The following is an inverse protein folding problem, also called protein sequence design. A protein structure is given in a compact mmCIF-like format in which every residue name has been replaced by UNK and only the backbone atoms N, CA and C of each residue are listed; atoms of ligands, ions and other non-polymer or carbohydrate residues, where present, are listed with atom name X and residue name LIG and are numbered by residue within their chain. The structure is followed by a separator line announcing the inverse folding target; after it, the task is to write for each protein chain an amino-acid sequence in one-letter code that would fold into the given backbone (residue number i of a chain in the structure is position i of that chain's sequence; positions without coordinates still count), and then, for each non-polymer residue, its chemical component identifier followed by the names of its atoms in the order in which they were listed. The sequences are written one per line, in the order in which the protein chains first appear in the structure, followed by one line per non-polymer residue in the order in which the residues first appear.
data_IF_753494782558
#
_entry.id   IF_753494782558
#
_cell.length_a   1.000
_cell.length_b   1.000
_cell.length_c   1.000
_cell.angle_alpha   90.00
_cell.angle_beta   90.00
_cell.angle_gamma   90.00
#
_symmetry.space_group_name_H-M   'P 1'
#
loop_
_entity.id
_entity.type
_entity.pdbx_description
1 polymer ?
#
# COMPACT_ATOMS: atom_id res chain seq x y z
N UNK A 1 -26.26 28.41 26.37
CA UNK A 1 -26.82 28.68 24.79
C UNK A 1 -26.37 28.21 23.44
N UNK A 2 -26.24 27.02 22.81
CA UNK A 2 -25.71 26.30 22.10
C UNK A 2 -25.06 27.35 20.94
N UNK A 3 -25.39 28.55 20.87
CA UNK A 3 -25.28 29.48 19.64
C UNK A 3 -24.49 30.73 20.09
N UNK A 4 -24.37 31.04 21.34
CA UNK A 4 -23.57 31.78 22.13
C UNK A 4 -21.99 31.73 22.46
N UNK A 5 -21.22 31.67 21.47
CA UNK A 5 -19.74 30.98 20.61
C UNK A 5 -18.85 31.84 21.52
N UNK A 6 -19.10 33.12 21.53
CA UNK A 6 -17.80 33.60 22.80
C UNK A 6 -18.30 33.66 24.24
N UNK A 7 -19.69 32.72 24.65
CA UNK A 7 -19.88 32.67 26.03
C UNK A 7 -19.96 33.52 26.90
N UNK A 8 -20.37 34.80 26.11
CA UNK A 8 -20.71 35.92 27.21
C UNK A 8 -22.53 36.54 27.44
N UNK A 9 -23.01 34.89 27.39
CA UNK A 9 -24.23 34.63 27.67
C UNK A 9 -25.56 35.75 26.76
N UNK A 10 -25.28 36.46 25.55
CA UNK A 10 -25.96 36.50 24.94
C UNK A 10 -25.81 36.38 23.39
N UNK A 11 -26.92 35.83 22.71
CA UNK A 11 -26.54 35.67 21.61
C UNK A 11 -26.95 37.03 20.29
N UNK A 12 -25.59 37.14 19.79
CA UNK A 12 -25.63 38.28 19.11
C UNK A 12 -25.03 38.34 17.81
N UNK A 13 -24.60 39.71 17.25
CA UNK A 13 -23.67 39.54 15.84
C UNK A 13 -22.55 39.09 15.95
N UNK A 14 -21.99 39.08 16.88
CA UNK A 14 -20.67 39.04 17.07
C UNK A 14 -20.25 37.83 17.33
N UNK A 15 -21.35 36.82 17.52
CA UNK A 15 -21.37 35.16 17.63
C UNK A 15 -21.19 35.12 16.39
N UNK A 16 -21.96 35.45 15.32
CA UNK A 16 -22.22 35.23 13.98
C UNK A 16 -20.91 35.43 12.82
N UNK A 17 -20.48 36.59 13.64
CA UNK A 17 -19.22 37.18 12.87
C UNK A 17 -17.59 36.07 13.32
N UNK A 18 -18.13 35.37 14.55
CA UNK A 18 -17.03 33.98 14.88
C UNK A 18 -17.01 32.79 13.76
N UNK A 19 -18.22 32.55 13.65
CA UNK A 19 -18.48 31.67 12.71
C UNK A 19 -17.98 32.03 11.23
N UNK A 20 -18.24 33.47 11.13
CA UNK A 20 -18.05 33.89 9.48
C UNK A 20 -16.01 34.26 9.39
N UNK A 21 -15.71 34.45 10.70
CA UNK A 21 -14.01 34.62 10.29
C UNK A 21 -13.43 33.12 10.07
N UNK A 22 -14.19 32.25 10.66
CA UNK A 22 -13.88 30.68 10.40
C UNK A 22 -14.08 29.88 8.88
N UNK A 23 -15.00 30.82 8.19
CA UNK A 23 -15.59 30.21 7.27
C UNK A 23 -15.01 30.20 5.82
N UNK A 24 -14.37 28.77 5.56
CA UNK A 24 -13.57 28.53 4.96
C UNK A 24 -12.68 27.65 4.94
N UNK A 25 -12.05 27.85 6.51
CA UNK A 25 -10.82 27.02 6.60
C UNK A 25 -11.56 25.69 6.99
N UNK A 26 -10.60 24.96 6.99
CA UNK A 26 -9.93 23.41 7.20
C UNK A 26 -10.72 23.09 8.62
N UNK A 27 -11.49 22.79 9.02
CA UNK A 27 -11.44 22.52 10.48
C UNK A 27 -11.02 21.21 10.46
N UNK A 28 -9.54 21.43 10.63
CA UNK A 28 -9.12 20.18 11.05
C UNK A 28 -9.02 19.89 12.40
N UNK A 29 -10.33 18.52 12.66
CA UNK A 29 -10.14 18.14 13.91
C UNK A 29 -8.80 17.70 14.37
N UNK A 30 -7.87 18.52 15.33
CA UNK A 30 -6.98 17.66 16.22
C UNK A 30 -7.18 16.44 16.66
N UNK A 31 -7.51 15.02 16.24
CA UNK A 31 -7.81 14.26 16.77
C UNK A 31 -5.98 13.99 17.01
N UNK A 32 -6.10 14.24 18.32
CA UNK A 32 -4.20 13.82 19.25
C UNK A 32 -4.07 12.63 19.38
N UNK A 33 -5.02 11.82 18.08
CA UNK A 33 -4.93 10.45 17.74
C UNK A 33 -4.29 9.82 16.33
N UNK A 34 -3.85 11.16 15.68
CA UNK A 34 -2.95 11.23 14.04
C UNK A 34 -2.28 9.95 14.44
N UNK A 35 -1.96 8.45 13.85
CA UNK A 35 -1.03 7.84 13.45
C UNK A 35 0.06 8.60 12.67
N UNK A 36 1.11 8.70 13.20
CA UNK A 36 2.18 9.38 12.82
C UNK A 36 3.16 8.07 11.89
N UNK A 37 3.16 7.90 10.32
CA UNK A 37 3.95 6.37 10.09
C UNK A 37 5.40 7.53 9.53
N UNK A 38 6.43 6.89 10.30
CA UNK A 38 7.30 7.41 9.41
C UNK A 38 8.06 6.79 8.38
N UNK A 39 8.96 7.35 7.23
CA UNK A 39 9.45 6.49 5.88
C UNK A 39 10.36 5.23 6.91
N UNK A 40 9.82 4.01 5.80
CA UNK A 40 10.86 2.60 6.31
C UNK A 40 11.82 2.30 5.19
N UNK A 41 13.36 2.33 5.48
CA UNK A 41 14.46 1.72 5.24
C UNK A 41 14.58 0.23 5.12
N UNK A 42 14.22 -0.14 4.15
CA UNK A 42 14.28 -2.06 3.98
C UNK A 42 15.25 -2.08 2.45
N UNK A 43 16.02 -2.92 2.51
CA UNK A 43 17.28 -3.32 1.30
C UNK A 43 17.25 -2.58 0.58
N UNK A 44 18.15 -1.50 1.47
CA UNK A 44 18.70 -0.01 0.62
C UNK A 44 17.56 0.67 -0.29
N UNK A 45 16.85 0.68 0.22
CA UNK A 45 15.32 1.33 -0.41
C UNK A 45 14.76 2.10 0.51
N UNK A 46 14.19 3.49 0.55
CA UNK A 46 13.70 4.25 1.71
C UNK A 46 12.41 4.01 0.93
N UNK A 47 11.23 3.82 1.80
CA UNK A 47 9.74 3.89 1.26
C UNK A 47 9.22 4.82 2.17
N UNK A 48 8.58 5.55 1.47
CA UNK A 48 7.61 6.60 2.22
C UNK A 48 6.25 5.76 2.58
N UNK A 49 5.40 6.13 3.67
CA UNK A 49 4.56 5.63 3.91
C UNK A 49 3.19 7.03 4.35
N UNK A 50 2.38 6.16 4.26
CA UNK A 50 0.78 7.37 4.41
C UNK A 50 -0.28 6.41 5.75
N UNK A 51 -0.74 7.32 6.75
CA UNK A 51 -1.84 6.64 7.26
C UNK A 51 -3.18 7.06 6.75
N UNK A 52 -3.56 5.58 6.95
CA UNK A 52 -5.08 4.88 6.30
C UNK A 52 -5.78 4.26 7.37
N UNK A 53 -7.05 5.20 7.72
CA UNK A 53 -7.91 4.18 8.35
C UNK A 53 -7.20 3.93 10.07
N UNK A 54 -6.78 4.47 10.74
CA UNK A 54 -5.67 4.38 11.73
C UNK A 54 -4.06 3.21 11.72
N UNK A 55 -4.09 2.85 10.35
CA UNK A 55 -2.83 2.33 9.98
C UNK A 55 -1.82 2.98 9.19
N UNK A 56 -0.30 2.33 9.40
CA UNK A 56 0.38 2.63 8.19
C UNK A 56 0.90 2.15 7.21
N UNK A 57 0.75 2.96 5.90
CA UNK A 57 0.69 1.58 4.76
C UNK A 57 1.74 2.41 4.36
N UNK A 58 2.33 1.37 3.33
CA UNK A 58 3.54 1.94 2.44
C UNK A 58 2.63 2.50 1.27
N UNK A 59 2.97 3.63 0.93
CA UNK A 59 2.43 4.66 0.21
C UNK A 59 3.51 4.14 -1.69
N UNK A 60 3.76 3.32 -1.71
CA UNK A 60 4.33 2.50 -2.98
C UNK A 60 4.09 0.80 -2.92
N UNK A 61 4.29 -0.33 -4.08
CA UNK A 61 4.52 -1.15 -3.66
C UNK A 61 5.94 -1.63 -3.42
N UNK A 62 6.38 -2.78 -2.85
CA UNK A 62 7.16 -3.23 -1.97
C UNK A 62 8.46 -3.77 -3.64
N UNK A 63 9.51 -3.25 -3.20
CA UNK A 63 10.73 -4.38 -4.33
C UNK A 63 11.89 -4.79 -4.11
N UNK A 64 10.88 -5.92 -2.43
CA UNK A 64 12.35 -6.26 -1.97
C UNK A 64 12.77 -7.92 -2.79
N UNK A 65 14.12 -8.22 -3.05
CA UNK A 65 14.48 -9.35 -3.62
C UNK A 65 15.19 -10.70 -2.82
N UNK A 66 14.96 -10.25 -1.83
CA UNK A 66 15.09 -10.76 -0.65
C UNK A 66 13.83 -11.08 0.59
N UNK A 67 13.97 -12.29 1.16
CA UNK A 67 13.25 -12.33 2.54
C UNK A 67 13.88 -11.75 3.57
N UNK A 68 13.14 -11.47 4.72
CA UNK A 68 13.92 -10.50 5.95
C UNK A 68 15.15 -11.68 6.55
N UNK A 69 15.37 -12.86 6.07
CA UNK A 69 16.19 -13.70 6.80
C UNK A 69 17.46 -13.21 5.67
N UNK A 70 17.11 -12.56 4.51
CA UNK A 70 18.45 -12.31 3.74
C UNK A 70 18.61 -13.62 2.29
N UNK A 71 17.07 -14.76 2.48
CA UNK A 71 17.30 -15.67 1.26
C UNK A 71 16.93 -15.03 -0.02
N UNK A 72 17.22 -15.51 -0.69
CA UNK A 72 16.81 -14.79 -2.08
C UNK A 72 15.39 -15.18 -2.38
N UNK A 73 14.89 -14.02 -2.91
CA UNK A 73 13.43 -14.34 -3.42
C UNK A 73 13.74 -14.80 -5.02
N UNK A 74 13.03 -16.37 -5.35
CA UNK A 74 13.11 -16.39 -6.94
C UNK A 74 12.54 -15.38 -7.84
N UNK A 75 12.88 -14.50 -8.88
CA UNK A 75 12.67 -13.60 -10.16
C UNK A 75 12.02 -14.02 -10.91
N UNK A 76 10.97 -13.88 -11.77
CA UNK A 76 10.31 -13.99 -12.67
C UNK A 76 10.65 -13.05 -13.88
N UNK A 77 11.86 -13.56 -14.86
CA UNK A 77 12.21 -12.87 -16.13
C UNK A 77 11.85 -12.74 -16.96
N UNK A 78 10.79 -13.08 -17.28
CA UNK A 78 9.63 -12.96 -17.99
C UNK A 78 9.71 -14.16 -19.53
N UNK A 79 11.16 -14.21 -19.51
CA UNK A 79 11.99 -14.79 -21.02
C UNK A 79 12.40 -15.98 -21.03
N UNK A 80 11.91 -17.11 -20.30
CA UNK A 80 12.42 -18.41 -20.24
C UNK A 80 11.06 -19.63 -19.87
N UNK A 81 11.18 -20.64 -20.50
CA UNK A 81 10.38 -21.83 -20.26
C UNK A 81 10.41 -22.56 -18.42
N UNK A 82 11.70 -21.68 -17.90
CA UNK A 82 12.04 -21.96 -16.81
C UNK A 82 11.18 -21.55 -16.40
N UNK A 83 10.73 -19.75 -16.03
CA UNK A 83 9.77 -18.78 -15.25
C UNK A 83 8.18 -19.55 -15.41
N UNK A 84 7.72 -20.45 -15.92
CA UNK A 84 6.86 -21.54 -16.08
C UNK A 84 6.84 -22.36 -14.92
N UNK A 85 7.95 -23.16 -15.13
CA UNK A 85 8.11 -24.18 -14.47
C UNK A 85 8.19 -23.21 -12.48
N UNK A 86 9.32 -22.47 -12.56
CA UNK A 86 9.37 -22.05 -11.53
C UNK A 86 7.48 -20.92 -10.60
N UNK A 87 6.82 -21.10 -11.77
CA UNK A 87 5.39 -20.87 -11.27
C UNK A 87 4.58 -21.46 -11.08
N UNK A 88 4.78 -22.53 -11.35
CA UNK A 88 3.97 -23.91 -10.95
C UNK A 88 5.04 -24.77 -9.18
N UNK A 89 6.45 -24.31 -9.35
CA UNK A 89 6.98 -25.09 -8.51
C UNK A 89 6.17 -24.69 -6.78
N UNK A 90 5.10 -24.01 -6.52
CA UNK A 90 4.99 -23.86 -5.23
C UNK A 90 5.14 -23.15 -4.17
N UNK A 91 6.68 -22.37 -4.70
CA UNK A 91 7.39 -21.49 -4.43
C UNK A 91 7.20 -20.28 -4.26
N UNK A 92 7.83 -18.99 -3.47
CA UNK A 92 7.61 -17.67 -3.28
C UNK A 92 8.40 -17.13 -4.13
N UNK A 93 7.68 -16.26 -5.13
CA UNK A 93 8.37 -15.94 -6.65
C UNK A 93 7.93 -14.35 -6.26
N UNK A 94 8.93 -13.11 -6.68
CA UNK A 94 8.87 -11.84 -7.10
C UNK A 94 8.59 -12.18 -8.55
N UNK A 95 8.08 -10.87 -8.89
CA UNK A 95 8.44 -10.06 -10.47
C UNK A 95 7.69 -8.82 -11.06
N UNK A 96 8.55 -7.89 -11.50
CA UNK A 96 8.50 -6.69 -11.89
C UNK A 96 7.22 -6.67 -13.46
N UNK A 97 5.99 -5.74 -13.57
CA UNK A 97 5.12 -5.48 -14.34
C UNK A 97 5.79 -5.61 -16.02
N UNK A 98 5.09 -7.09 -16.46
CA UNK A 98 5.30 -6.95 -17.76
C UNK A 98 6.11 -7.95 -18.04
N UNK A 99 7.02 -8.74 -17.07
CA UNK A 99 7.88 -9.95 -16.78
C UNK A 99 6.79 -10.89 -16.79
N UNK A 100 5.89 -11.32 -15.87
CA UNK A 100 5.13 -12.09 -15.46
C UNK A 100 3.68 -12.79 -16.35
N UNK A 101 3.45 -11.81 -17.19
CA UNK A 101 2.71 -11.75 -17.84
C UNK A 101 2.23 -13.30 -19.05
N UNK A 102 3.73 -13.24 -19.59
CA UNK A 102 4.34 -14.80 -20.44
C UNK A 102 3.91 -16.28 -19.77
N UNK A 103 3.43 -16.44 -18.51
CA UNK A 103 3.43 -17.66 -18.29
C UNK A 103 2.00 -18.16 -18.19
N UNK A 104 0.72 -17.12 -18.52
CA UNK A 104 -0.52 -17.62 -18.90
C UNK A 104 -1.11 -18.07 -20.64
N UNK A 105 -0.12 -18.14 -21.19
CA UNK A 105 -0.84 -19.17 -22.24
C UNK A 105 0.73 -20.30 -22.49
N UNK A 106 0.70 -21.36 -22.54
CA UNK A 106 1.09 -22.49 -22.60
C UNK A 106 2.58 -22.74 -22.75
N UNK A 107 3.31 -21.26 -22.22
CA UNK A 107 5.20 -21.66 -22.00
C UNK A 107 5.25 -21.44 -23.12
N UNK A 108 4.96 -21.90 -24.98
CA UNK A 108 4.97 -21.43 -25.81
C UNK A 108 5.84 -20.64 -26.42
N UNK A 109 4.94 -19.24 -26.12
CA UNK A 109 5.47 -17.95 -26.61
C UNK A 109 6.45 -17.31 -26.26
N UNK A 110 7.51 -16.66 -26.55
CA UNK A 110 8.28 -15.80 -26.09
C UNK A 110 7.86 -14.62 -25.69
N UNK A 111 7.43 -14.03 -24.97
CA UNK A 111 7.20 -12.39 -25.02
C UNK A 111 8.50 -11.57 -25.00
N UNK A 112 8.56 -11.01 -25.82
CA UNK A 112 9.55 -9.66 -26.22
C UNK A 112 9.12 -8.40 -25.38
N UNK A 113 8.49 -8.79 -24.72
CA UNK A 113 7.18 -7.59 -24.22
C UNK A 113 8.08 -6.54 -23.15
N UNK A 114 8.90 -6.83 -22.55
CA UNK A 114 9.81 -6.10 -21.33
C UNK A 114 10.98 -6.11 -21.62
N UNK A 115 11.57 -5.32 -22.18
CA UNK A 115 13.57 -4.93 -22.10
C UNK A 115 14.22 -3.99 -21.07
N UNK A 116 12.59 -3.35 -20.40
CA UNK A 116 13.34 -2.53 -19.37
C UNK A 116 12.26 -2.52 -18.21
N UNK A 117 12.89 -3.95 -18.01
CA UNK A 117 12.87 -4.50 -16.04
C UNK A 117 13.02 -3.52 -15.02
N UNK A 118 13.88 -2.24 -15.57
CA UNK A 118 14.05 -1.29 -14.05
C UNK A 118 13.78 0.02 -14.67
N UNK A 119 12.68 0.26 -15.32
CA UNK A 119 11.93 1.63 -15.38
C UNK A 119 10.37 0.64 -15.12
N UNK A 120 10.19 -0.44 -14.87
CA UNK A 120 9.19 -0.88 -14.71
C UNK A 120 9.35 -1.30 -13.27
N UNK A 121 10.03 -1.55 -12.70
CA UNK A 121 9.97 -1.59 -11.19
C UNK A 121 10.43 -0.54 -10.50
N UNK A 122 10.78 1.09 -11.20
CA UNK A 122 10.63 2.13 -10.71
C UNK A 122 9.76 2.61 -10.46
N UNK A 123 8.83 2.12 -11.58
CA UNK A 123 7.27 2.64 -11.60
C UNK A 123 6.57 2.17 -10.83
N UNK A 124 6.85 0.67 -10.50
CA UNK A 124 5.64 -0.03 -10.01
C UNK A 124 6.20 -0.97 -9.08
N UNK A 125 7.11 -1.05 -8.55
CA UNK A 125 7.65 -1.86 -7.88
C UNK A 125 7.32 -3.42 -7.85
N UNK A 126 7.57 -4.54 -7.18
CA UNK A 126 7.33 -5.48 -7.30
C UNK A 126 6.38 -6.03 -7.37
N UNK A 127 5.50 -7.57 -7.72
CA UNK A 127 4.77 -8.29 -7.64
C UNK A 127 5.18 -9.69 -7.17
N UNK A 128 4.24 -10.16 -6.02
CA UNK A 128 4.49 -11.44 -5.17
C UNK A 128 3.56 -12.59 -5.08
N UNK A 129 3.79 -13.29 -5.83
CA UNK A 129 2.55 -14.65 -5.49
C UNK A 129 2.10 -14.62 -3.98
N UNK A 130 1.63 -15.45 -3.69
CA UNK A 130 0.83 -15.81 -2.63
C UNK A 130 1.55 -16.79 -1.37
N UNK A 131 2.35 -17.41 -2.43
CA UNK A 131 3.57 -18.24 -2.05
C UNK A 131 4.63 -17.52 -0.93
N UNK A 132 5.03 -16.36 -1.89
CA UNK A 132 6.15 -15.46 -0.92
C UNK A 132 5.41 -14.51 0.33
N UNK A 133 4.10 -14.40 0.15
CA UNK A 133 3.12 -13.71 0.94
C UNK A 133 3.46 -14.43 2.54
N UNK A 134 2.85 -15.79 2.42
CA UNK A 134 3.36 -16.71 3.76
C UNK A 134 4.63 -17.38 3.83
N UNK A 135 5.38 -17.26 3.40
CA UNK A 135 6.55 -17.81 3.27
C UNK A 135 7.23 -17.18 4.65
N UNK A 136 7.62 -18.38 5.88
CA UNK A 136 7.76 -18.18 7.49
C UNK A 136 9.21 -17.29 7.65
N UNK A 137 9.63 -17.17 6.43
CA UNK A 137 10.82 -16.67 6.16
C UNK A 137 10.96 -14.74 5.85
N UNK A 138 9.44 -14.63 5.80
CA UNK A 138 8.84 -12.97 5.77
C UNK A 138 9.20 -12.09 4.78
N UNK A 139 8.36 -11.66 4.09
CA UNK A 139 8.64 -10.83 2.97
C UNK A 139 8.86 -9.29 2.96
N UNK A 140 8.26 -8.81 4.51
CA UNK A 140 8.16 -7.33 4.68
C UNK A 140 9.05 -7.11 5.80
N UNK A 141 9.31 -5.82 6.10
CA UNK A 141 10.31 -5.84 7.07
C UNK A 141 10.02 -5.83 8.57
N UNK A 142 10.31 -5.51 9.36
CA UNK A 142 9.93 -6.00 10.95
C UNK A 142 9.16 -4.76 11.00
N UNK A 143 7.89 -5.55 12.01
CA UNK A 143 7.05 -4.49 12.34
C UNK A 143 5.77 -4.49 10.96
N UNK A 144 6.27 -5.10 10.19
CA UNK A 144 5.25 -4.60 8.92
C UNK A 144 4.64 -6.42 8.01
N UNK A 145 3.57 -6.59 7.84
CA UNK A 145 3.11 -7.85 6.98
C UNK A 145 2.36 -7.36 5.84
N UNK A 146 2.02 -8.32 5.15
CA UNK A 146 1.29 -7.90 3.70
C UNK A 146 0.14 -8.24 4.48
N UNK A 147 -0.48 -7.10 3.86
CA UNK A 147 -2.34 -6.82 4.04
C UNK A 147 -2.98 -7.83 4.02
N UNK A 148 -4.17 -7.92 5.23
CA UNK A 148 -5.06 -8.61 5.25
C UNK A 148 -6.46 -8.16 4.69
N UNK A 149 -7.33 -9.18 4.65
CA UNK A 149 -8.62 -9.09 3.65
C UNK A 149 -9.19 -7.82 4.90
N UNK A 150 -9.28 -8.17 5.68
CA UNK A 150 -9.97 -7.05 6.74
C UNK A 150 -9.63 -5.68 6.71
N UNK A 151 -7.93 -5.59 6.51
CA UNK A 151 -7.34 -4.18 6.38
C UNK A 151 -7.47 -3.67 5.11
N UNK A 152 -7.64 -4.38 3.99
CA UNK A 152 -8.26 -4.17 2.81
C UNK A 152 -9.78 -3.38 2.52
N UNK A 153 -10.35 -3.95 3.94
CA UNK A 153 -12.04 -3.79 4.08
C UNK A 153 -12.02 -2.55 4.85
N UNK A 154 -11.39 -2.54 5.55
CA UNK A 154 -11.25 -0.84 6.77
C UNK A 154 -10.55 0.43 6.01
N UNK A 155 -9.55 0.04 4.90
CA UNK A 155 -9.22 1.13 4.04
C UNK A 155 -10.53 1.71 2.63
N UNK A 156 -10.76 0.36 2.40
CA UNK A 156 -12.46 0.54 1.20
C UNK A 156 -12.89 1.78 1.95
N UNK A 157 -13.59 1.05 3.10
CA UNK A 157 -14.85 2.08 3.84
C UNK A 157 -14.12 3.36 4.09
N UNK A 158 -12.96 3.60 4.39
CA UNK A 158 -12.39 5.15 4.64
C UNK A 158 -12.46 5.70 3.56
N UNK A 159 -12.07 4.72 2.51
CA UNK A 159 -12.08 5.42 1.08
C UNK A 159 -13.40 6.17 0.66
N UNK A 160 -14.49 5.28 0.84
CA UNK A 160 -16.33 6.00 1.25
C UNK A 160 -17.30 4.68 0.50
N UNK A 161 -16.43 3.87 0.70
CA UNK A 161 -17.11 2.29 0.21
C UNK A 161 -18.09 2.08 1.74
N UNK A 162 -19.56 1.70 1.40
CA UNK A 162 -19.98 0.41 2.36
C UNK A 162 -19.56 -0.52 2.85
N UNK A 163 -19.81 -1.29 3.96
CA UNK A 163 -19.22 -2.03 4.73
C UNK A 163 -19.80 -3.57 3.65
N UNK A 164 -21.04 -3.29 3.16
CA UNK A 164 -21.50 -4.21 2.04
C UNK A 164 -20.93 -4.16 0.91
N UNK A 165 -20.47 -2.98 0.42
CA UNK A 165 -19.08 -3.30 -1.03
C UNK A 165 -17.99 -3.40 -0.90
N UNK A 166 -17.61 -3.04 0.21
CA UNK A 166 -15.72 -3.53 0.38
C UNK A 166 -16.36 -5.18 0.55
N UNK A 167 -17.18 -5.84 1.31
CA UNK A 167 -17.44 -7.49 1.20
C UNK A 167 -17.30 -8.08 0.04
#
# INVERSE_FOLDING_TARGET
CPTDLNQNGVVEVTDLLLVLADFGEICQESNDDEVSCEPVSYQGYQYATVAIAGNCWFAENLRADLYRNGDVIETLTGSTSQDCDLYYSGIGLAGVYGATWGCWSDCTESFDACSDNTNSLNAFGRYYNGHAFVDPRGLCPSGWHPSTAEEWIELEVFAGMTQAEAE
#
